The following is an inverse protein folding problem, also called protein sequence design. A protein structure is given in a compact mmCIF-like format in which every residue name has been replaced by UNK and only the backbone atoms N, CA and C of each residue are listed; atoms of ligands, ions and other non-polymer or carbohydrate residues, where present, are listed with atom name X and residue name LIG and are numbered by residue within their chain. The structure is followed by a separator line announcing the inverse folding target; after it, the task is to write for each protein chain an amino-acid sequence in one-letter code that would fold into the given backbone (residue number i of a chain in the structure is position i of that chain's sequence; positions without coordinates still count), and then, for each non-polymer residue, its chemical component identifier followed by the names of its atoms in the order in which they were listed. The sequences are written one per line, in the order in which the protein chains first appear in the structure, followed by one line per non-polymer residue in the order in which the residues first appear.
data_IF_767525735186
#
_entry.id   IF_767525735186
#
_cell.length_a   1.000
_cell.length_b   1.000
_cell.length_c   1.000
_cell.angle_alpha   90.00
_cell.angle_beta   90.00
_cell.angle_gamma   90.00
#
_symmetry.space_group_name_H-M   'P 1'
#
loop_
_entity.id
_entity.type
_entity.pdbx_description
1 polymer ?
#
# COMPACT_ATOMS: atom_id res chain seq x y z
N UNK A 1 -54.92 18.63 -9.03
CA UNK A 1 -53.06 18.88 -10.08
C UNK A 1 -52.49 20.56 -9.45
N UNK A 2 -51.14 19.92 -9.15
CA UNK A 2 -50.53 19.73 -9.81
C UNK A 2 -48.99 18.83 -9.46
N UNK A 3 -48.48 18.02 -10.43
CA UNK A 3 -47.46 17.12 -9.34
C UNK A 3 -45.89 17.79 -9.82
N UNK A 4 -44.77 17.42 -8.93
CA UNK A 4 -43.53 16.82 -8.73
C UNK A 4 -43.17 17.62 -10.60
N UNK A 5 -42.15 18.73 -10.33
CA UNK A 5 -40.40 18.00 -10.65
C UNK A 5 -39.33 18.21 -9.83
N UNK A 6 -38.56 16.86 -9.50
CA UNK A 6 -37.62 16.69 -9.37
C UNK A 6 -36.52 15.72 -10.96
N UNK A 7 -35.30 16.72 -10.56
CA UNK A 7 -34.73 15.80 -11.37
C UNK A 7 -33.70 17.22 -11.60
N UNK A 8 -32.46 16.00 -11.29
CA UNK A 8 -31.35 16.52 -10.56
C UNK A 8 -29.90 15.84 -11.64
N UNK A 9 -29.26 16.88 -12.16
CA UNK A 9 -27.99 15.86 -13.23
C UNK A 9 -27.08 16.94 -13.75
N UNK A 10 -25.80 16.89 -13.62
CA UNK A 10 -24.66 17.77 -13.94
C UNK A 10 -24.71 18.84 -13.21
N UNK A 11 -23.06 19.36 -12.55
CA UNK A 11 -22.04 19.36 -13.38
C UNK A 11 -20.91 19.57 -12.83
N UNK A 12 -19.90 18.83 -12.64
CA UNK A 12 -18.89 19.06 -12.01
C UNK A 12 -18.22 20.34 -12.41
N UNK A 13 -16.92 21.13 -11.64
CA UNK A 13 -16.38 22.20 -12.32
C UNK A 13 -15.62 22.89 -10.64
N UNK A 14 -14.80 22.52 -10.75
CA UNK A 14 -13.49 23.06 -9.91
C UNK A 14 -13.81 24.89 -9.97
N UNK A 15 -13.68 25.28 -9.08
CA UNK A 15 -13.76 27.14 -9.10
C UNK A 15 -13.51 27.68 -7.62
N UNK A 16 -12.21 28.19 -7.15
CA UNK A 16 -11.99 29.36 -6.49
C UNK A 16 -12.86 30.15 -5.44
N UNK A 17 -11.86 30.37 -4.28
CA UNK A 17 -12.19 31.07 -3.11
C UNK A 17 -12.87 32.54 -3.70
N UNK A 18 -14.20 33.01 -3.51
CA UNK A 18 -14.25 34.24 -3.57
C UNK A 18 -15.52 34.86 -2.14
N UNK A 19 -14.97 35.23 -1.28
CA UNK A 19 -16.58 35.45 0.04
C UNK A 19 -17.35 36.68 -0.85
N UNK A 20 -18.56 36.26 -0.53
CA UNK A 20 -19.25 37.36 -0.98
C UNK A 20 -20.74 37.27 0.25
N UNK A 21 -20.71 38.50 0.80
CA UNK A 21 -21.53 38.41 2.03
C UNK A 21 -22.89 39.11 1.55
N UNK A 22 -24.20 38.49 1.54
CA UNK A 22 -25.08 39.18 1.69
C UNK A 22 -26.23 38.88 2.77
N UNK A 23 -26.70 39.74 3.34
CA UNK A 23 -27.71 39.47 4.67
C UNK A 23 -29.41 38.92 4.26
N UNK A 24 -29.95 38.29 5.05
CA UNK A 24 -31.41 38.59 5.88
C UNK A 24 -32.08 36.90 5.64
N UNK A 25 -31.63 36.25 6.65
CA UNK A 25 -33.13 35.52 7.30
C UNK A 25 -33.99 34.07 6.64
N UNK A 26 -33.68 33.35 7.42
CA UNK A 26 -34.80 32.46 7.71
C UNK A 26 -33.86 30.34 8.13
N UNK A 27 -34.20 30.37 9.42
CA UNK A 27 -33.13 29.11 10.07
C UNK A 27 -32.20 28.95 9.99
N UNK A 28 -30.99 29.55 10.28
CA UNK A 28 -29.67 29.16 10.57
C UNK A 28 -29.73 28.25 11.92
N UNK A 29 -30.06 26.17 11.68
CA UNK A 29 -29.52 25.89 12.91
C UNK A 29 -28.41 26.11 13.66
N UNK A 30 -27.73 26.73 14.84
CA UNK A 30 -26.45 26.86 15.07
C UNK A 30 -25.45 25.61 14.77
N UNK A 31 -24.33 25.69 13.79
CA UNK A 31 -23.97 24.90 13.86
C UNK A 31 -23.09 25.20 15.25
N UNK A 32 -23.45 24.31 16.45
CA UNK A 32 -22.61 24.43 17.54
C UNK A 32 -20.65 23.85 17.25
N UNK A 33 -20.54 24.47 17.78
CA UNK A 33 -18.55 24.22 17.55
C UNK A 33 -18.46 22.69 17.99
N UNK A 34 -19.04 21.94 19.18
CA UNK A 34 -19.33 20.74 19.23
C UNK A 34 -19.51 19.66 18.37
N UNK A 35 -20.44 19.91 17.16
CA UNK A 35 -20.60 19.66 16.16
C UNK A 35 -19.42 19.18 15.35
N UNK A 36 -18.97 20.22 14.96
CA UNK A 36 -17.63 20.45 14.06
C UNK A 36 -16.55 19.68 14.88
N UNK A 37 -16.23 20.18 16.27
CA UNK A 37 -14.95 19.18 17.15
C UNK A 37 -15.33 17.85 17.10
N UNK A 38 -16.71 17.25 17.12
CA UNK A 38 -17.12 15.63 16.83
C UNK A 38 -17.05 15.22 15.60
N UNK A 39 -17.41 15.98 14.64
CA UNK A 39 -17.25 15.38 13.37
C UNK A 39 -16.03 15.52 12.78
N UNK A 40 -15.03 16.40 12.92
CA UNK A 40 -13.61 16.33 12.54
C UNK A 40 -13.18 15.08 13.75
N UNK A 41 -13.00 14.96 14.58
CA UNK A 41 -12.41 13.72 15.94
C UNK A 41 -13.25 12.09 15.40
N UNK A 42 -14.75 12.31 14.19
CA UNK A 42 -15.17 11.20 13.57
C UNK A 42 -14.18 10.72 12.16
N UNK A 43 -13.87 11.84 11.49
CA UNK A 43 -13.39 11.97 10.73
C UNK A 43 -12.41 11.71 10.34
N UNK A 44 -11.50 11.85 11.27
CA UNK A 44 -10.06 11.88 12.04
C UNK A 44 -9.91 10.05 12.30
N UNK A 45 -10.82 9.64 12.96
CA UNK A 45 -10.74 8.20 13.81
C UNK A 45 -11.22 7.36 12.69
N UNK A 46 -12.39 7.64 11.63
CA UNK A 46 -12.96 6.96 10.39
C UNK A 46 -11.43 7.12 9.65
N UNK A 47 -10.64 7.87 9.72
CA UNK A 47 -9.48 7.64 8.35
C UNK A 47 -8.41 7.02 9.00
N UNK A 48 -7.87 6.99 10.36
CA UNK A 48 -7.13 6.06 10.97
C UNK A 48 -7.62 4.74 11.09
N UNK A 49 -8.40 4.51 11.65
CA UNK A 49 -9.23 3.08 11.48
C UNK A 49 -9.12 2.23 9.89
N UNK A 50 -9.66 3.22 9.05
CA UNK A 50 -9.54 2.54 7.38
C UNK A 50 -8.04 2.42 7.07
N UNK A 51 -6.99 3.47 7.45
CA UNK A 51 -5.51 2.69 7.39
C UNK A 51 -5.00 1.99 7.95
N UNK A 52 -5.13 1.56 9.46
CA UNK A 52 -5.46 0.28 10.21
C UNK A 52 -5.25 -0.75 9.49
N UNK A 53 -6.51 -0.76 8.91
CA UNK A 53 -7.43 -2.15 8.22
C UNK A 53 -6.26 -2.68 7.29
N UNK A 54 -5.92 -1.34 6.13
CA UNK A 54 -5.13 -1.53 4.74
C UNK A 54 -3.68 -1.97 5.42
N UNK A 55 -3.28 -1.10 6.30
CA UNK A 55 -1.69 -1.87 6.79
C UNK A 55 -1.97 -3.18 6.92
N UNK A 56 -2.63 -3.77 7.65
CA UNK A 56 -2.36 -5.19 8.45
C UNK A 56 -2.80 -5.84 7.27
N UNK A 57 -3.51 -5.43 6.33
CA UNK A 57 -4.27 -6.51 4.83
C UNK A 57 -2.66 -6.13 4.13
N UNK A 58 -2.44 -5.30 4.20
CA UNK A 58 -0.80 -5.29 3.10
C UNK A 58 0.02 -6.23 3.91
N UNK A 59 0.36 -5.86 4.88
CA UNK A 59 1.50 -6.85 5.36
C UNK A 59 1.44 -8.18 5.87
N UNK A 60 -0.01 -8.42 5.62
CA UNK A 60 0.24 -9.81 6.11
C UNK A 60 0.49 -10.55 3.92
N UNK A 61 -0.55 -9.66 3.15
CA UNK A 61 -0.08 -10.33 1.82
C UNK A 61 1.75 -10.25 1.07
N UNK A 62 2.27 -9.21 2.03
CA UNK A 62 3.84 -9.64 2.07
C UNK A 62 4.39 -10.22 2.69
N UNK A 63 3.92 -10.73 3.96
CA UNK A 63 4.36 -11.50 4.93
C UNK A 63 4.38 -13.05 4.07
N UNK A 64 2.95 -13.42 3.42
CA UNK A 64 2.72 -14.66 3.22
C UNK A 64 3.12 -14.79 2.02
N UNK A 65 3.70 -13.64 0.98
CA UNK A 65 4.54 -13.80 -0.42
C UNK A 65 5.91 -13.72 0.12
N UNK A 66 6.39 -13.31 0.94
CA UNK A 66 7.74 -13.95 1.76
C UNK A 66 7.57 -15.13 2.32
N UNK A 67 7.15 -16.09 3.17
CA UNK A 67 6.94 -16.89 3.37
C UNK A 67 7.41 -17.73 2.05
N UNK A 68 6.46 -17.96 1.06
CA UNK A 68 6.42 -18.19 -0.08
C UNK A 68 7.76 -18.38 -0.72
N UNK A 69 8.08 -17.20 -0.82
CA UNK A 69 9.55 -16.86 -1.49
C UNK A 69 10.74 -17.78 -0.71
N UNK A 70 10.51 -17.76 0.34
CA UNK A 70 11.63 -18.66 1.15
C UNK A 70 11.64 -20.40 0.64
N UNK A 71 10.37 -20.63 1.13
CA UNK A 71 10.20 -21.83 0.77
C UNK A 71 10.71 -22.47 -1.27
N UNK A 72 10.66 -21.54 -1.82
CA UNK A 72 10.56 -21.31 -3.40
C UNK A 72 12.56 -20.97 -3.60
N UNK A 73 13.14 -20.23 -2.63
CA UNK A 73 14.65 -20.31 -2.57
C UNK A 73 15.23 -21.36 -2.10
N UNK A 74 14.74 -22.28 -1.20
CA UNK A 74 15.12 -23.61 -0.67
C UNK A 74 15.08 -24.68 -1.42
N UNK A 75 14.12 -24.41 -2.58
CA UNK A 75 13.95 -25.39 -3.66
C UNK A 75 15.07 -25.31 -4.57
N UNK A 76 15.02 -23.72 -5.10
CA UNK A 76 16.33 -23.56 -5.97
C UNK A 76 17.74 -23.94 -5.79
N UNK A 77 18.04 -23.96 -4.58
CA UNK A 77 18.99 -24.23 -3.69
C UNK A 77 19.10 -26.03 -3.47
N UNK A 78 18.59 -26.57 -3.78
CA UNK A 78 18.44 -27.73 -4.01
C UNK A 78 18.46 -28.14 -5.16
N UNK A 79 18.08 -27.30 -6.41
CA UNK A 79 18.31 -27.45 -8.12
C UNK A 79 20.26 -27.58 -8.28
N UNK A 80 20.45 -26.65 -7.75
CA UNK A 80 21.97 -25.97 -7.55
C UNK A 80 22.82 -27.44 -7.84
N UNK A 81 22.85 -28.15 -6.97
CA UNK A 81 23.88 -29.48 -6.50
C UNK A 81 23.76 -30.81 -8.64
N UNK A 82 22.89 -30.39 -9.23
CA UNK A 82 22.48 -30.56 -9.97
C UNK A 82 23.23 -30.02 -11.47
N UNK A 83 23.51 -28.69 -11.17
CA UNK A 83 24.29 -27.94 -12.50
C UNK A 83 25.55 -28.16 -12.35
N UNK A 84 25.61 -28.18 -13.57
CA UNK A 84 27.02 -28.11 -13.93
C UNK A 84 28.54 -26.56 -13.18
N UNK A 85 29.88 -27.22 -13.02
CA UNK A 85 29.97 -26.21 -12.27
C UNK A 85 30.36 -24.88 -12.60
N UNK A 86 30.14 -24.33 -13.72
CA UNK A 86 30.39 -22.80 -14.22
C UNK A 86 28.90 -22.90 -13.68
N UNK A 87 27.87 -22.91 -14.45
CA UNK A 87 26.66 -22.49 -14.06
C UNK A 87 26.34 -22.86 -12.71
N UNK A 88 27.01 -23.35 -11.78
CA UNK A 88 26.75 -23.52 -10.07
C UNK A 88 27.39 -22.07 -9.62
N UNK A 89 28.77 -21.65 -10.29
CA UNK A 89 29.16 -20.49 -9.79
C UNK A 89 27.96 -19.17 -9.77
N UNK A 90 27.94 -18.95 -11.05
CA UNK A 90 26.42 -17.88 -11.40
C UNK A 90 25.07 -18.36 -10.96
N UNK A 91 24.93 -19.00 -10.67
CA UNK A 91 23.68 -19.31 -9.76
C UNK A 91 23.69 -19.12 -8.50
N UNK A 92 24.90 -19.54 -7.79
CA UNK A 92 25.26 -19.27 -6.50
C UNK A 92 25.41 -17.26 -6.16
N UNK A 93 25.96 -17.12 -7.29
CA UNK A 93 26.07 -15.68 -7.25
C UNK A 93 24.58 -14.87 -7.08
N UNK A 94 23.80 -15.54 -8.05
CA UNK A 94 22.23 -14.78 -8.40
C UNK A 94 21.56 -15.41 -6.88
N UNK A 95 21.77 -16.29 -5.89
CA UNK A 95 21.16 -16.95 -4.70
C UNK A 95 21.87 -15.94 -3.87
N UNK A 96 22.71 -14.96 -4.10
CA UNK A 96 23.48 -14.65 -2.94
C UNK A 96 22.32 -13.02 -2.87
N UNK A 97 22.74 -12.86 -4.38
CA UNK A 97 21.55 -11.10 -4.41
C UNK A 97 20.14 -11.28 -3.87
N UNK A 98 19.75 -12.68 -4.71
CA UNK A 98 18.32 -13.01 -4.01
C UNK A 98 18.34 -12.51 -2.31
N UNK A 99 19.15 -13.61 -1.72
CA UNK A 99 18.89 -13.50 -0.21
C UNK A 99 18.51 -11.91 0.41
N UNK A 100 19.96 -11.44 -0.47
CA UNK A 100 19.81 -9.99 0.17
C UNK A 100 18.42 -9.08 -0.01
N UNK A 101 18.01 -8.97 -1.15
CA UNK A 101 16.64 -8.49 -1.98
C UNK A 101 15.98 -9.48 -0.74
N UNK A 102 15.66 -10.45 -0.38
CA UNK A 102 14.96 -10.91 0.72
C UNK A 102 14.73 -10.18 2.02
N UNK A 103 16.04 -10.36 2.67
CA UNK A 103 16.11 -9.66 3.62
C UNK A 103 16.10 -7.98 3.71
N UNK A 104 15.98 -7.06 2.54
CA UNK A 104 15.79 -5.91 2.54
C UNK A 104 14.15 -5.91 2.57
N UNK A 105 13.32 -6.70 1.63
CA UNK A 105 12.11 -7.13 1.84
C UNK A 105 11.38 -7.32 2.84
N UNK A 106 12.23 -8.19 3.78
CA UNK A 106 11.47 -8.32 5.46
C UNK A 106 12.06 -6.77 6.33
N UNK A 107 12.99 -6.36 5.90
CA UNK A 107 13.79 -4.79 6.66
C UNK A 107 11.86 -3.92 6.82
N UNK A 108 11.24 -4.33 5.23
CA UNK A 108 10.30 -3.39 4.62
C UNK A 108 8.95 -4.00 5.30
N UNK A 109 9.00 -5.03 6.29
CA UNK A 109 7.55 -5.31 7.03
C UNK A 109 7.44 -4.43 8.21
N UNK A 110 8.87 -4.01 8.49
CA UNK A 110 8.96 -3.37 10.06
C UNK A 110 8.39 -1.78 9.82
N UNK A 111 9.08 -1.46 8.18
CA UNK A 111 8.28 0.09 7.83
C UNK A 111 7.05 -0.10 7.65
N UNK A 112 5.95 -1.01 7.30
CA UNK A 112 4.90 -1.29 7.39
C UNK A 112 3.90 -1.30 8.63
N UNK A 113 4.45 -1.60 9.56
CA UNK A 113 4.24 -2.04 10.80
C UNK A 113 4.18 -0.40 11.84
N UNK A 114 5.79 0.52 11.39
CA UNK A 114 5.54 1.58 12.37
C UNK A 114 5.14 3.04 11.37
N UNK A 115 4.30 2.83 10.29
CA UNK A 115 4.00 3.63 8.93
C UNK A 115 2.80 4.69 9.78
N UNK A 116 2.40 5.80 9.49
CA UNK A 116 1.72 7.02 10.09
C UNK A 116 0.78 6.84 8.90
N UNK A 117 -0.65 7.64 8.92
CA UNK A 117 -1.54 7.90 7.90
C UNK A 117 -0.48 8.91 6.66
N UNK A 118 0.21 9.57 7.50
CA UNK A 118 0.63 10.68 6.42
C UNK A 118 1.97 9.96 5.83
N UNK A 119 3.01 8.65 6.13
CA UNK A 119 3.39 8.39 5.46
C UNK A 119 3.37 6.55 5.01
N UNK A 120 2.07 6.24 5.25
CA UNK A 120 1.47 4.99 4.60
C UNK A 120 2.08 4.75 3.23
N UNK A 121 1.45 6.01 2.17
CA UNK A 121 1.59 5.47 0.52
C UNK A 121 3.34 5.41 0.60
N UNK A 122 3.52 6.19 1.25
CA UNK A 122 5.29 5.58 0.89
C UNK A 122 5.69 4.93 0.92
N UNK A 123 5.94 4.15 1.83
CA UNK A 123 5.91 3.13 2.76
C UNK A 123 5.34 1.78 1.76
N UNK A 124 4.24 1.79 1.83
CA UNK A 124 3.30 0.78 0.53
C UNK A 124 4.09 0.72 -0.89
N UNK A 125 4.26 1.90 -1.20
CA UNK A 125 5.51 1.83 -2.55
C UNK A 125 6.76 1.09 -2.26
N UNK A 126 7.52 2.04 -1.51
CA UNK A 126 8.50 0.92 -1.34
C UNK A 126 9.20 -0.51 -1.07
N UNK A 127 7.69 -0.63 -0.06
CA UNK A 127 7.37 -2.33 0.49
C UNK A 127 7.22 -2.87 -0.88
N UNK A 128 6.62 -2.51 -2.01
CA UNK A 128 6.18 -3.31 -3.34
C UNK A 128 7.86 -3.07 -4.24
N UNK A 129 7.63 -2.02 -4.42
CA UNK A 129 9.36 -1.93 -4.84
C UNK A 129 10.50 -3.03 -4.44
N UNK A 130 10.60 -3.22 -3.08
CA UNK A 130 11.24 -4.20 -2.73
C UNK A 130 10.67 -5.45 -2.92
N UNK A 131 9.61 -5.77 -3.10
CA UNK A 131 9.20 -7.34 -3.35
C UNK A 131 9.12 -7.55 -4.62
N UNK A 132 8.85 -6.45 -5.97
CA UNK A 132 9.33 -6.25 -7.20
C UNK A 132 10.96 -7.26 -7.97
N UNK A 133 11.57 -6.13 -6.96
CA UNK A 133 13.14 -6.47 -7.24
C UNK A 133 13.56 -7.97 -6.29
N UNK A 134 12.55 -8.55 -5.22
CA UNK A 134 12.89 -9.87 -5.04
C UNK A 134 12.56 -10.83 -6.14
N UNK A 135 11.54 -10.45 -6.76
CA UNK A 135 10.46 -11.83 -7.79
C UNK A 135 11.37 -11.50 -9.19
N UNK A 136 12.09 -10.29 -9.18
CA UNK A 136 12.41 -10.03 -10.83
C UNK A 136 14.32 -10.77 -10.33
N UNK A 137 14.80 -10.82 -8.65
CA UNK A 137 16.08 -11.16 -8.71
C UNK A 137 15.64 -12.77 -8.48
N UNK A 138 14.61 -13.33 -8.05
CA UNK A 138 14.16 -15.15 -7.95
C UNK A 138 14.17 -15.26 -9.35
N UNK A 139 13.72 -15.07 -10.72
CA UNK A 139 13.37 -15.09 -12.18
C UNK A 139 14.94 -15.20 -12.62
N UNK A 140 15.72 -14.13 -12.44
CA UNK A 140 17.21 -14.37 -12.65
C UNK A 140 18.19 -15.48 -12.03
N UNK A 141 17.67 -15.81 -11.20
CA UNK A 141 18.54 -16.93 -10.69
C UNK A 141 17.94 -18.33 -11.03
N UNK A 142 16.81 -18.26 -11.25
CA UNK A 142 16.21 -19.45 -12.03
C UNK A 142 16.27 -20.02 -13.29
N UNK A 143 16.81 -18.64 -13.96
CA UNK A 143 16.79 -18.72 -15.32
C UNK A 143 18.52 -19.16 -15.83
N UNK A 144 19.61 -19.57 -14.54
CA UNK A 144 20.90 -20.13 -14.74
C UNK A 144 20.55 -21.64 -14.52
N UNK A 145 19.24 -21.88 -13.93
CA UNK A 145 20.04 -23.65 -13.94
C UNK A 145 19.47 -24.09 -15.05
N UNK A 146 19.48 -25.30 -15.54
CA UNK A 146 19.41 -26.11 -16.76
C UNK A 146 17.83 -26.12 -16.53
#
# INVERSE_FOLDING_TARGET
MKRIVGTLCGVAGIGLLTLSVVSACASDKPVTGDTVIRETQEAVTATKDYTIQQKAVFQRKVQAELDEMQLRIAQLRGQVTHASVEAQADVQKAIRELEKKKELAQKKVEDIHSATASSWEQVKSKTAAAMDDLRDSFTRARSHLP
#
